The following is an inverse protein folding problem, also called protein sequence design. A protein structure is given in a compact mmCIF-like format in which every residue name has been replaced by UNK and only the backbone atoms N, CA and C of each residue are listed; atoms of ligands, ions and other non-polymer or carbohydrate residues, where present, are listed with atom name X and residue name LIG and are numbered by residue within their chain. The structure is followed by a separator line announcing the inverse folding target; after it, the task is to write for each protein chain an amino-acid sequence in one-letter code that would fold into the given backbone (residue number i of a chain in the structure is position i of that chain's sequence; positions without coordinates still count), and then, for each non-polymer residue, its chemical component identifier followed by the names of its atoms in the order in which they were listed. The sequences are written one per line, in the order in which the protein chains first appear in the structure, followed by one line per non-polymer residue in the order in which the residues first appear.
data_IF_930878022048
#
_entry.id   IF_930878022048
#
_cell.length_a   1.000
_cell.length_b   1.000
_cell.length_c   1.000
_cell.angle_alpha   90.00
_cell.angle_beta   90.00
_cell.angle_gamma   90.00
#
_symmetry.space_group_name_H-M   'P 1'
#
loop_
_entity.id
_entity.type
_entity.pdbx_description
1 polymer ?
#
# COMPACT_ATOMS: atom_id res chain seq x y z
N UNK A 1 48.98 4.47 27.69
CA UNK A 1 48.74 3.72 26.36
C UNK A 1 47.06 3.14 26.25
N UNK A 2 46.95 3.96 25.14
CA UNK A 2 45.73 3.69 24.72
C UNK A 2 45.20 2.90 23.51
N UNK A 3 44.87 1.39 23.16
CA UNK A 3 44.49 0.31 21.97
C UNK A 3 43.85 1.04 21.32
N UNK A 4 44.13 1.54 20.28
CA UNK A 4 43.37 2.16 18.91
C UNK A 4 42.58 1.01 18.15
N UNK A 5 41.10 0.12 18.52
CA UNK A 5 40.55 -0.87 17.70
C UNK A 5 40.40 -0.12 15.94
N UNK A 6 40.91 -0.74 14.99
CA UNK A 6 40.39 0.03 13.32
C UNK A 6 39.34 -0.67 13.02
N UNK A 7 38.20 -0.24 13.07
CA UNK A 7 37.04 -0.97 12.01
C UNK A 7 37.37 -1.16 10.66
N UNK A 8 36.95 -2.67 10.72
CA UNK A 8 36.54 -3.31 9.48
C UNK A 8 35.78 -2.90 8.32
N UNK A 9 36.60 -2.73 7.10
CA UNK A 9 35.77 -1.61 6.31
C UNK A 9 34.82 -2.46 5.56
N UNK A 10 33.78 -2.19 4.76
CA UNK A 10 32.30 -3.14 4.41
C UNK A 10 32.94 -3.66 3.00
N UNK A 11 32.64 -5.02 2.53
CA UNK A 11 33.00 -5.45 1.33
C UNK A 11 33.28 -4.84 0.27
N UNK A 12 32.23 -4.24 -0.22
CA UNK A 12 31.67 -4.13 -1.32
C UNK A 12 32.28 -2.95 -2.14
N UNK A 13 33.15 -2.41 -1.14
CA UNK A 13 33.90 -1.16 -2.25
C UNK A 13 35.77 -1.95 -2.79
N UNK A 14 35.71 -3.16 -2.96
CA UNK A 14 37.26 -3.72 -3.70
C UNK A 14 36.71 -3.49 -4.87
N UNK A 15 37.62 -3.44 -5.94
CA UNK A 15 37.89 -2.65 -7.34
C UNK A 15 36.99 -4.18 -8.23
N UNK A 16 37.31 -5.27 -7.29
CA UNK A 16 36.95 -6.57 -8.00
C UNK A 16 35.03 -6.85 -7.72
N UNK A 17 34.22 -6.12 -7.06
CA UNK A 17 33.15 -5.78 -7.10
C UNK A 17 32.50 -4.86 -7.77
N UNK A 18 33.51 -3.63 -8.48
CA UNK A 18 33.47 -2.85 -9.75
C UNK A 18 33.36 -3.39 -10.88
N UNK A 19 34.00 -4.03 -11.10
CA UNK A 19 34.52 -4.80 -12.49
C UNK A 19 33.13 -5.85 -13.01
N UNK A 20 32.78 -7.11 -11.70
CA UNK A 20 32.15 -7.94 -12.23
C UNK A 20 30.73 -7.26 -12.04
N UNK A 21 30.51 -5.93 -11.82
CA UNK A 21 29.13 -5.23 -12.34
C UNK A 21 28.69 -4.70 -13.38
N UNK A 22 29.99 -4.34 -14.25
CA UNK A 22 30.19 -4.07 -15.21
C UNK A 22 30.30 -5.02 -16.58
N UNK A 23 30.56 -6.30 -16.15
CA UNK A 23 31.23 -7.41 -17.02
C UNK A 23 29.55 -7.48 -17.21
N UNK A 24 28.62 -7.99 -16.25
CA UNK A 24 27.16 -8.67 -16.05
C UNK A 24 26.27 -7.73 -17.14
N UNK A 25 26.64 -6.14 -16.54
CA UNK A 25 25.59 -5.60 -17.05
C UNK A 25 26.25 -5.38 -18.75
N UNK A 26 26.77 -5.57 -19.39
CA UNK A 26 27.75 -5.54 -20.65
C UNK A 26 26.94 -6.84 -21.30
N UNK A 27 26.83 -8.02 -20.85
CA UNK A 27 26.95 -9.07 -21.26
C UNK A 27 25.04 -9.07 -21.93
N UNK A 28 24.76 -8.80 -20.59
CA UNK A 28 22.98 -8.30 -20.58
C UNK A 28 22.56 -7.79 -21.81
N UNK A 29 23.43 -6.70 -21.98
CA UNK A 29 22.53 -5.65 -23.02
C UNK A 29 22.93 -6.43 -24.26
N UNK A 30 24.34 -6.60 -24.81
CA UNK A 30 24.57 -7.56 -25.97
C UNK A 30 23.49 -8.96 -26.26
N UNK A 31 23.67 -9.75 -25.25
CA UNK A 31 22.43 -10.95 -25.94
C UNK A 31 20.83 -10.22 -26.01
N UNK A 32 20.79 -9.31 -25.33
CA UNK A 32 19.28 -8.61 -25.15
C UNK A 32 19.73 -7.64 -26.83
N UNK A 33 20.18 -7.41 -27.43
CA UNK A 33 19.85 -6.56 -28.37
C UNK A 33 19.61 -7.39 -29.99
N UNK A 34 20.26 -8.74 -29.60
CA UNK A 34 20.00 -9.33 -30.94
C UNK A 34 18.85 -9.73 -31.08
N UNK A 35 17.71 -10.10 -30.09
CA UNK A 35 16.80 -10.89 -30.28
C UNK A 35 15.66 -10.25 -30.96
N UNK A 36 15.55 -9.01 -31.01
CA UNK A 36 14.37 -7.93 -30.88
C UNK A 36 14.85 -7.25 -32.42
N UNK A 37 14.64 -7.97 -33.85
CA UNK A 37 14.31 -7.28 -34.82
C UNK A 37 13.60 -7.80 -35.78
N UNK A 38 12.38 -7.76 -35.44
CA UNK A 38 10.94 -8.30 -36.17
C UNK A 38 9.71 -7.67 -35.70
N UNK A 39 9.28 -6.83 -36.88
CA UNK A 39 8.23 -5.97 -37.21
C UNK A 39 7.23 -6.60 -36.82
N UNK A 40 6.04 -5.88 -35.71
CA UNK A 40 4.96 -5.79 -35.92
C UNK A 40 4.30 -5.25 -34.67
N UNK A 41 3.62 -4.03 -34.80
CA UNK A 41 3.28 -3.12 -33.93
C UNK A 41 2.26 -4.35 -32.78
N UNK A 42 2.16 -4.42 -31.60
CA UNK A 42 1.35 -4.94 -30.55
C UNK A 42 0.12 -3.26 -30.27
N UNK A 43 -0.59 -3.81 -30.96
CA UNK A 43 -1.68 -3.02 -30.44
C UNK A 43 -1.83 -3.49 -29.21
N UNK A 44 -1.90 -1.93 -28.39
CA UNK A 44 -1.79 -2.20 -26.79
C UNK A 44 -3.12 -1.99 -26.86
N UNK A 45 -4.29 -3.24 -26.81
CA UNK A 45 -4.88 -3.42 -26.72
C UNK A 45 -5.19 -3.22 -25.28
N UNK A 46 -5.77 -1.38 -24.99
CA UNK A 46 -6.18 -1.49 -23.86
C UNK A 46 -5.71 -1.74 -22.63
N UNK A 47 -5.31 -1.05 -21.73
CA UNK A 47 -5.77 -2.04 -20.23
C UNK A 47 -6.99 -1.51 -19.75
N UNK A 48 -8.06 -2.39 -20.50
CA UNK A 48 -9.69 -2.19 -20.21
C UNK A 48 -9.57 -2.61 -18.86
N UNK A 49 -9.19 -1.63 -17.82
CA UNK A 49 -10.12 -2.09 -16.45
C UNK A 49 -11.71 -2.20 -16.40
N UNK A 50 -12.30 -3.33 -16.04
CA UNK A 50 -13.63 -3.77 -16.07
C UNK A 50 -14.28 -2.93 -15.65
N UNK A 51 -15.42 -2.57 -15.92
CA UNK A 51 -16.39 -1.08 -16.18
C UNK A 51 -16.32 -0.77 -14.78
N UNK A 52 -16.02 0.39 -14.78
CA UNK A 52 -16.39 1.40 -13.42
C UNK A 52 -17.65 1.42 -13.33
N UNK A 53 -18.39 1.23 -12.67
CA UNK A 53 -19.76 1.90 -12.28
C UNK A 53 -20.16 2.92 -11.47
N UNK A 54 -20.67 3.74 -12.11
CA UNK A 54 -21.22 5.27 -12.15
C UNK A 54 -22.00 5.50 -10.60
N UNK A 55 -21.12 5.72 -9.62
CA UNK A 55 -22.49 6.31 -8.52
C UNK A 55 -23.66 6.51 -8.61
N UNK A 56 -24.49 6.40 -8.74
CA UNK A 56 -25.59 6.66 -8.87
C UNK A 56 -25.75 8.13 -7.07
N UNK A 57 -26.23 9.58 -7.20
CA UNK A 57 -26.32 10.13 -6.47
C UNK A 57 -27.27 9.39 -5.43
N UNK A 58 -27.27 9.38 -3.98
CA UNK A 58 -28.15 8.68 -3.07
C UNK A 58 -27.84 8.71 -1.75
N UNK A 59 -28.18 10.53 -1.00
CA UNK A 59 -28.40 11.07 -0.27
C UNK A 59 -29.62 10.09 0.20
N UNK A 60 -28.88 9.33 2.02
CA UNK A 60 -30.52 8.78 2.23
C UNK A 60 -30.31 8.44 4.03
N UNK A 61 -30.65 9.64 4.76
CA UNK A 61 -30.02 9.06 6.62
C UNK A 61 -31.33 7.97 6.86
N UNK A 62 -30.82 7.14 7.93
CA UNK A 62 -31.14 6.33 8.10
C UNK A 62 -30.66 6.11 9.89
N UNK A 63 -31.18 6.74 11.10
CA UNK A 63 -31.05 6.00 11.82
C UNK A 63 -31.21 5.00 12.79
N UNK A 64 -31.12 4.17 13.81
CA UNK A 64 -31.39 2.77 14.27
C UNK A 64 -30.64 2.91 15.46
N UNK A 65 -30.61 3.40 16.82
CA UNK A 65 -30.32 2.99 18.14
C UNK A 65 -30.85 1.53 18.48
N UNK A 66 -30.14 0.40 19.01
CA UNK A 66 -30.74 -0.27 20.07
C UNK A 66 -29.76 -0.51 21.49
N UNK A 67 -30.32 -0.27 22.11
CA UNK A 67 -29.81 -0.52 23.91
C UNK A 67 -29.80 -2.30 24.22
N UNK A 68 -28.92 -2.66 24.66
CA UNK A 68 -28.73 -2.81 25.96
C UNK A 68 -29.09 -4.49 26.51
N UNK A 69 -28.68 -5.50 27.10
CA UNK A 69 -28.93 -6.71 27.87
C UNK A 69 -27.93 -6.57 29.07
N UNK A 70 -28.16 -6.56 30.17
CA UNK A 70 -27.25 -6.95 31.57
C UNK A 70 -27.44 -8.20 31.97
N UNK A 71 -26.70 -9.05 32.80
CA UNK A 71 -26.57 -9.41 34.14
C UNK A 71 -26.76 -11.13 34.23
N UNK A 72 -26.01 -11.75 34.65
CA UNK A 72 -26.25 -12.65 35.55
C UNK A 72 -25.06 -13.00 36.70
N UNK A 73 -25.35 -12.59 37.75
CA UNK A 73 -25.21 -13.09 39.11
C UNK A 73 -25.07 -14.19 39.38
N UNK A 74 -24.70 -15.11 39.91
CA UNK A 74 -24.57 -16.52 40.73
C UNK A 74 -23.43 -16.47 42.08
N UNK A 75 -23.72 -16.25 43.34
CA UNK A 75 -22.90 -16.29 44.13
C UNK A 75 -22.86 -17.92 44.57
N UNK A 76 -21.74 -18.59 45.38
CA UNK A 76 -21.26 -19.94 45.75
C UNK A 76 -20.48 -19.44 46.67
N UNK A 77 -20.66 -19.62 48.58
CA UNK A 77 -19.77 -19.74 49.36
C UNK A 77 -19.11 -21.21 49.59
N UNK A 78 -18.08 -20.90 50.11
CA UNK A 78 -17.21 -22.50 50.51
C UNK A 78 -16.13 -22.14 51.31
N UNK A 79 -16.40 -22.41 52.87
CA UNK A 79 -15.48 -22.89 53.87
C UNK A 79 -14.12 -23.40 53.58
N UNK A 80 -13.31 -23.77 54.58
CA UNK A 80 -12.24 -24.69 55.05
C UNK A 80 -10.76 -23.85 55.66
N UNK A 81 -10.38 -23.41 56.40
CA UNK A 81 -10.02 -23.77 57.45
C UNK A 81 -8.59 -24.30 57.49
N UNK A 82 -7.49 -23.43 58.26
CA UNK A 82 -6.27 -23.69 58.61
C UNK A 82 -5.71 -25.14 58.45
N UNK A 83 -3.96 -25.28 58.84
CA UNK A 83 -3.39 -25.40 59.94
C UNK A 83 -1.43 -25.70 59.39
N UNK A 84 -1.02 -24.97 60.42
CA UNK A 84 0.44 -25.20 60.82
C UNK A 84 1.70 -24.98 60.20
N UNK A 85 2.83 -24.82 61.47
CA UNK A 85 3.75 -23.80 61.69
C UNK A 85 5.49 -24.53 61.67
N UNK A 86 6.59 -23.69 61.86
CA UNK A 86 7.45 -23.94 62.48
C UNK A 86 8.42 -24.09 61.67
N UNK A 87 9.41 -23.52 61.39
CA UNK A 87 10.69 -23.09 61.56
C UNK A 87 11.82 -23.72 60.33
N UNK A 88 13.19 -23.44 60.40
CA UNK A 88 14.25 -22.46 60.64
C UNK A 88 15.46 -21.96 60.22
N UNK A 89 16.10 -21.33 60.39
CA UNK A 89 17.30 -20.50 60.24
C UNK A 89 18.49 -21.14 59.16
N UNK A 90 18.73 -20.36 58.72
CA UNK A 90 19.86 -20.29 57.58
C UNK A 90 20.61 -19.42 57.01
N UNK A 91 21.72 -18.38 57.71
CA UNK A 91 22.28 -17.63 56.76
C UNK A 91 23.27 -17.66 55.88
N UNK A 92 23.26 -16.56 54.81
CA UNK A 92 24.39 -16.94 53.42
C UNK A 92 24.52 -15.61 52.71
N UNK A 93 24.65 -15.22 52.97
CA UNK A 93 24.34 -14.02 52.14
C UNK A 93 24.91 -13.85 50.43
N UNK A 94 23.88 -13.22 49.22
CA UNK A 94 24.44 -12.70 48.30
C UNK A 94 22.86 -11.53 48.00
N UNK A 95 22.86 -10.56 47.50
CA UNK A 95 21.95 -9.58 47.13
C UNK A 95 21.96 -9.61 45.30
N UNK A 96 20.71 -10.35 45.30
CA UNK A 96 20.85 -10.83 43.60
C UNK A 96 20.20 -9.02 43.25
N UNK A 97 20.97 -8.38 42.59
CA UNK A 97 20.92 -6.87 41.89
C UNK A 97 18.85 -6.97 41.35
N UNK A 98 18.04 -6.62 41.80
CA UNK A 98 16.63 -6.68 41.52
C UNK A 98 16.79 -6.32 39.79
N UNK A 99 15.81 -6.83 39.57
CA UNK A 99 15.90 -6.43 38.28
C UNK A 99 14.49 -5.22 38.16
N UNK A 100 15.37 -4.42 37.14
CA UNK A 100 14.51 -3.07 37.20
C UNK A 100 12.70 -3.33 36.57
N UNK A 101 11.86 -3.15 37.71
CA UNK A 101 10.22 -3.04 36.96
C UNK A 101 10.39 -2.82 35.15
N UNK A 102 10.15 -3.90 34.24
CA UNK A 102 9.79 -3.53 32.84
C UNK A 102 8.85 -2.77 33.56
N UNK A 103 8.64 -1.54 32.90
CA UNK A 103 7.22 -0.52 32.60
C UNK A 103 6.37 -1.38 31.54
N UNK A 104 4.78 -1.89 32.16
CA UNK A 104 4.61 -2.77 31.49
C UNK A 104 4.13 -2.00 29.74
N UNK A 105 4.34 -2.11 28.77
CA UNK A 105 4.03 -1.05 27.55
C UNK A 105 2.62 -0.88 27.08
N UNK A 106 2.06 -0.26 27.79
CA UNK A 106 0.38 0.17 27.48
C UNK A 106 0.56 -0.27 25.87
N UNK A 107 -0.90 -0.78 25.87
CA UNK A 107 -0.76 -0.96 23.93
C UNK A 107 -1.22 0.78 23.84
N UNK A 108 -0.61 1.12 22.68
CA UNK A 108 -1.39 2.34 22.22
C UNK A 108 -2.54 2.18 21.86
N UNK A 109 -3.79 3.14 22.07
CA UNK A 109 -5.06 2.95 21.72
C UNK A 109 -4.95 3.17 20.41
N UNK A 110 -5.77 2.60 19.73
CA UNK A 110 -5.71 3.24 18.36
C UNK A 110 -6.83 4.59 17.99
N UNK A 111 -5.38 5.28 17.03
CA UNK A 111 -5.72 6.33 16.69
C UNK A 111 -7.55 6.52 15.75
N UNK A 112 -8.16 7.25 16.12
CA UNK A 112 -9.42 7.39 15.54
C UNK A 112 -9.09 7.80 13.83
N UNK A 113 -10.05 6.96 13.12
CA UNK A 113 -9.61 7.39 11.19
C UNK A 113 -9.89 8.67 11.41
N UNK A 114 -8.88 8.99 10.17
CA UNK A 114 -9.08 10.07 9.65
C UNK A 114 -10.57 10.97 8.95
N UNK A 115 -10.82 12.08 8.96
CA UNK A 115 -12.27 12.34 8.44
C UNK A 115 -12.20 12.16 6.61
N UNK A 116 -13.24 12.36 6.09
CA UNK A 116 -13.03 12.04 4.86
C UNK A 116 -12.75 13.86 4.35
N UNK A 117 -11.53 14.12 3.58
CA UNK A 117 -11.11 15.35 2.90
C UNK A 117 -12.40 16.40 2.03
N UNK A 118 -12.85 17.06 1.46
CA UNK A 118 -13.42 17.59 0.39
C UNK A 118 -12.67 17.66 -0.60
N UNK A 119 -13.29 17.91 -2.04
CA UNK A 119 -12.94 17.51 -3.15
C UNK A 119 -11.22 18.48 -3.38
N UNK A 120 -10.55 17.52 -3.79
CA UNK A 120 -9.15 18.53 -4.52
C UNK A 120 -8.69 17.30 -5.61
N UNK A 121 -8.01 17.69 -6.95
CA UNK A 121 -7.70 16.87 -7.78
C UNK A 121 -6.02 16.36 -7.03
N UNK A 122 -5.57 15.20 -7.44
CA UNK A 122 -4.36 14.79 -6.96
C UNK A 122 -3.88 15.55 -7.99
N UNK A 123 -2.16 15.58 -7.25
CA UNK A 123 -1.08 16.33 -8.10
C UNK A 123 -0.29 15.28 -8.52
N UNK A 124 0.22 14.89 -7.46
CA UNK A 124 1.06 13.67 -8.19
C UNK A 124 1.21 12.40 -6.42
N UNK A 125 1.56 10.95 -7.07
CA UNK A 125 1.32 10.12 -5.76
C UNK A 125 2.90 9.30 -5.67
N UNK A 126 2.91 9.02 -4.41
CA UNK A 126 4.49 8.76 -3.89
C UNK A 126 4.03 7.41 -3.15
N UNK A 127 4.90 6.20 -3.28
CA UNK A 127 5.05 4.86 -2.75
C UNK A 127 6.23 4.94 -2.18
N UNK A 128 6.72 5.58 -0.96
CA UNK A 128 8.30 5.45 -0.44
C UNK A 128 8.77 4.20 -0.27
N UNK A 129 7.97 3.58 0.01
CA UNK A 129 8.70 1.86 0.50
C UNK A 129 8.91 1.44 -1.02
N UNK A 130 8.68 1.89 -2.24
CA UNK A 130 8.92 1.35 -3.74
C UNK A 130 10.17 2.84 -4.41
N UNK A 131 10.43 3.75 -3.99
CA UNK A 131 10.92 4.66 -4.47
C UNK A 131 10.20 5.47 -5.56
N UNK A 132 9.07 5.18 -5.59
CA UNK A 132 8.17 5.45 -6.40
C UNK A 132 7.76 7.12 -6.26
N UNK A 133 7.77 8.14 -7.20
CA UNK A 133 7.13 9.29 -7.21
C UNK A 133 6.79 9.39 -8.25
N UNK A 134 5.32 10.12 -8.47
CA UNK A 134 4.72 9.84 -10.22
C UNK A 134 4.05 11.32 -10.63
N UNK A 135 3.84 12.10 -11.25
CA UNK A 135 2.58 13.12 -11.83
C UNK A 135 1.56 12.39 -12.08
N UNK A 136 0.54 12.70 -11.58
CA UNK A 136 -0.94 12.49 -11.71
C UNK A 136 -1.85 13.25 -12.46
N UNK A 137 -2.10 12.55 -13.90
CA UNK A 137 -3.41 13.65 -14.75
C UNK A 137 -4.57 12.99 -14.62
N UNK A 138 -5.52 13.50 -15.13
CA UNK A 138 -7.07 13.29 -14.83
C UNK A 138 -7.54 11.76 -16.13
N UNK A 139 -8.14 11.10 -15.64
CA UNK A 139 -8.61 9.92 -16.55
C UNK A 139 -10.18 10.25 -16.75
N UNK A 140 -10.81 10.11 -17.63
CA UNK A 140 -12.38 9.89 -17.97
C UNK A 140 -12.28 8.19 -18.59
N UNK A 141 -14.10 7.51 -18.70
CA UNK A 141 -14.32 6.88 -19.04
C UNK A 141 -14.21 6.70 -20.87
N UNK A 142 -13.80 5.52 -21.42
CA UNK A 142 -14.47 5.33 -22.63
C UNK A 142 -16.24 5.59 -23.15
N UNK A 143 -15.91 4.82 -24.39
CA UNK A 143 -17.06 4.89 -24.60
C UNK A 143 -18.10 3.55 -23.91
N UNK A 144 -17.24 2.44 -23.57
CA UNK A 144 -17.97 1.20 -23.07
C UNK A 144 -17.62 1.13 -21.73
N UNK A 145 -17.37 2.77 -20.91
CA UNK A 145 -17.40 2.99 -19.22
C UNK A 145 -16.59 2.47 -18.86
N UNK A 146 -15.25 1.86 -19.61
CA UNK A 146 -14.13 1.61 -18.85
C UNK A 146 -13.32 2.64 -18.30
N UNK A 147 -12.62 2.44 -17.50
CA UNK A 147 -11.34 3.37 -17.45
C UNK A 147 -9.88 2.93 -18.29
N UNK A 148 -9.97 3.85 -19.07
CA UNK A 148 -8.55 3.72 -20.01
C UNK A 148 -6.72 4.14 -18.85
N UNK A 149 -6.11 3.26 -19.73
CA UNK A 149 -4.32 3.70 -18.89
C UNK A 149 -3.76 4.74 -18.82
N UNK A 150 -3.11 6.32 -18.77
CA UNK A 150 -2.23 7.27 -19.34
C UNK A 150 -1.61 6.25 -20.79
N UNK A 151 -1.37 7.47 -21.25
CA UNK A 151 -0.93 7.35 -22.37
C UNK A 151 1.03 6.58 -22.42
N UNK A 152 0.83 5.66 -23.28
CA UNK A 152 1.96 4.54 -23.28
C UNK A 152 3.07 5.48 -23.14
N UNK A 153 3.35 6.38 -23.96
CA UNK A 153 4.68 7.42 -24.53
C UNK A 153 5.34 8.11 -23.62
N UNK A 154 4.58 8.48 -22.09
CA UNK A 154 4.78 8.38 -20.97
C UNK A 154 4.14 7.75 -19.72
N UNK A 155 5.43 6.74 -19.49
CA UNK A 155 5.14 5.81 -18.78
C UNK A 155 5.32 6.35 -16.96
N UNK A 156 5.93 7.18 -16.77
CA UNK A 156 5.98 7.55 -15.50
C UNK A 156 4.66 8.33 -15.23
N UNK A 157 3.48 8.52 -15.78
CA UNK A 157 2.44 9.11 -15.58
C UNK A 157 1.01 7.97 -15.00
N UNK A 158 0.36 8.61 -13.76
CA UNK A 158 -0.53 8.18 -13.30
C UNK A 158 -1.71 8.59 -13.25
N UNK A 159 -2.82 7.71 -14.00
CA UNK A 159 -4.12 8.06 -13.87
C UNK A 159 -5.17 8.32 -13.31
N UNK A 160 -5.29 9.00 -12.60
CA UNK A 160 -6.85 8.67 -11.68
C UNK A 160 -8.03 9.43 -12.44
N UNK A 161 -9.12 8.47 -12.08
CA UNK A 161 -10.15 8.60 -12.61
C UNK A 161 -11.12 10.13 -11.70
N UNK A 162 -11.19 10.77 -12.90
CA UNK A 162 -11.55 12.44 -12.69
C UNK A 162 -13.13 12.20 -11.60
N UNK A 163 -13.99 11.41 -12.85
CA UNK A 163 -15.02 11.16 -12.46
C UNK A 163 -15.34 10.76 -11.09
N UNK A 164 -14.52 10.37 -10.51
CA UNK A 164 -14.58 9.64 -9.17
C UNK A 164 -14.01 10.25 -7.92
N UNK A 165 -13.75 10.01 -7.03
CA UNK A 165 -13.99 10.80 -5.62
C UNK A 165 -12.36 11.04 -5.36
N UNK A 166 -11.98 11.98 -4.98
CA UNK A 166 -10.04 12.71 -4.63
C UNK A 166 -9.54 12.34 -3.99
N UNK A 167 -8.32 12.61 -3.81
CA UNK A 167 -7.86 12.12 -2.85
C UNK A 167 -8.43 11.81 -1.23
N UNK A 168 -8.34 11.19 -0.83
CA UNK A 168 -8.79 11.39 0.89
C UNK A 168 -10.67 11.67 1.32
N UNK A 169 -11.03 12.10 -0.39
CA UNK A 169 -12.72 11.97 -0.22
C UNK A 169 -12.96 10.66 -0.03
N UNK A 170 -14.62 10.72 0.51
CA UNK A 170 -15.41 9.68 0.59
C UNK A 170 -15.53 8.55 -0.43
N UNK A 171 -15.10 7.57 -0.17
CA UNK A 171 -15.67 6.51 -1.44
C UNK A 171 -14.66 5.61 -2.09
N UNK A 172 -14.11 5.41 -2.91
CA UNK A 172 -13.25 4.73 -3.48
C UNK A 172 -12.75 4.89 -4.59
N UNK A 173 -11.65 5.89 -4.57
CA UNK A 173 -10.86 6.44 -5.73
C UNK A 173 -10.10 5.67 -6.02
N UNK A 174 -9.82 5.61 -7.72
CA UNK A 174 -8.76 4.53 -8.12
C UNK A 174 -8.02 5.57 -9.46
N UNK A 175 -6.89 4.96 -9.10
CA UNK A 175 -5.64 5.44 -9.92
C UNK A 175 -5.23 4.35 -10.90
N UNK A 176 -4.41 4.23 -11.92
CA UNK A 176 -4.23 3.44 -12.63
C UNK A 176 -2.83 3.88 -13.54
N UNK A 177 -1.90 2.79 -13.68
CA UNK A 177 -0.74 2.65 -14.09
C UNK A 177 -0.35 1.69 -15.45
N UNK A 178 0.54 1.80 -16.33
CA UNK A 178 1.18 0.49 -16.78
C UNK A 178 1.97 -0.11 -15.98
N UNK A 179 2.27 -1.33 -16.13
CA UNK A 179 2.75 -2.38 -15.74
C UNK A 179 4.68 -2.33 -15.89
N UNK A 180 4.84 -2.39 -17.45
CA UNK A 180 5.83 -2.00 -18.36
C UNK A 180 5.67 -1.31 -19.34
N UNK A 181 6.47 -0.95 -20.71
CA UNK A 181 5.91 -0.81 -21.67
C UNK A 181 7.42 -1.67 -22.66
N UNK A 182 7.25 -1.46 -23.80
CA UNK A 182 8.19 -2.25 -25.04
C UNK A 182 9.74 -1.62 -24.35
N UNK A 183 10.05 -0.91 -23.76
CA UNK A 183 11.18 -0.19 -23.44
C UNK A 183 11.68 -0.55 -22.20
N UNK A 184 10.76 -1.26 -21.01
CA UNK A 184 10.78 -1.54 -20.29
C UNK A 184 9.66 -1.09 -18.72
N UNK A 185 10.71 -1.65 -18.08
CA UNK A 185 9.13 -1.10 -16.82
C UNK A 185 8.43 0.10 -16.20
N UNK A 186 7.18 0.39 -15.96
CA UNK A 186 6.70 1.49 -16.12
C UNK A 186 6.38 2.14 -15.00
N UNK A 187 5.87 2.68 -14.56
CA UNK A 187 4.89 3.59 -12.94
C UNK A 187 5.05 2.57 -11.82
N UNK A 188 3.75 1.70 -12.54
CA UNK A 188 3.34 0.79 -11.51
C UNK A 188 4.18 -1.03 -11.80
N UNK A 189 5.12 -1.22 -12.08
CA UNK A 189 6.30 -2.31 -12.47
C UNK A 189 6.18 -2.55 -11.19
N UNK A 190 5.87 -2.56 -10.00
CA UNK A 190 6.67 -2.89 -8.76
C UNK A 190 5.11 -2.70 -8.23
N UNK A 191 4.13 -2.56 -7.98
CA UNK A 191 3.00 -2.12 -6.65
C UNK A 191 2.65 -3.76 -6.21
N UNK A 192 2.59 -4.82 -7.23
CA UNK A 192 2.98 -5.90 -6.69
C UNK A 192 3.49 -6.69 -5.65
N UNK A 193 4.85 -6.38 -5.40
CA UNK A 193 5.46 -6.34 -4.37
C UNK A 193 4.94 -5.41 -2.76
N UNK A 194 4.16 -4.44 -2.88
CA UNK A 194 3.54 -4.00 -2.07
C UNK A 194 3.25 -4.85 -0.53
N UNK A 195 2.96 -4.52 0.78
CA UNK A 195 2.32 -5.36 1.66
C UNK A 195 1.90 -4.41 2.60
N UNK A 196 0.63 -5.16 3.37
CA UNK A 196 0.02 -4.55 4.00
C UNK A 196 0.70 -3.78 5.06
N UNK A 197 0.11 -2.66 5.18
CA UNK A 197 0.95 -1.72 6.17
C UNK A 197 2.14 -0.95 6.00
N UNK A 198 1.93 -0.57 4.09
CA UNK A 198 3.17 -0.29 3.19
C UNK A 198 1.73 1.17 3.27
N UNK A 199 2.56 2.75 3.00
CA UNK A 199 1.87 3.54 2.64
C UNK A 199 1.89 4.07 1.34
N UNK A 200 0.79 4.93 1.07
CA UNK A 200 0.43 5.49 -0.53
C UNK A 200 0.27 6.89 0.09
N UNK A 201 0.82 7.84 -0.45
CA UNK A 201 1.01 9.36 -0.55
C UNK A 201 0.15 10.05 -1.59
N UNK A 202 -1.09 10.94 -1.38
CA UNK A 202 -1.45 11.12 -2.71
C UNK A 202 -1.28 12.41 -2.21
N UNK A 203 -0.32 13.43 -3.22
CA UNK A 203 -0.41 15.03 -2.96
C UNK A 203 -1.79 15.71 -3.77
N UNK A 204 -1.74 16.57 -2.79
CA UNK A 204 -3.37 17.45 -4.10
C UNK A 204 -3.09 18.87 -3.68
N UNK A 205 -3.91 19.46 -4.99
CA UNK A 205 -3.64 20.48 -6.14
C UNK A 205 -4.29 21.26 -4.14
N UNK A 206 -4.77 21.33 -3.49
CA UNK A 206 -5.02 22.04 -2.21
C UNK A 206 -3.97 22.01 -1.62
N UNK A 207 -2.60 21.30 -1.40
CA UNK A 207 -1.91 21.33 -0.83
C UNK A 207 -1.36 20.73 0.32
N UNK A 208 -2.30 19.79 0.64
CA UNK A 208 -2.70 18.63 1.51
C UNK A 208 -2.01 17.18 1.06
N UNK A 209 -1.69 16.23 1.69
CA UNK A 209 -1.31 15.05 1.63
C UNK A 209 -2.28 13.88 2.10
N UNK A 210 -3.36 13.79 1.47
CA UNK A 210 -3.94 12.36 1.87
C UNK A 210 -2.80 10.81 1.54
N UNK A 211 -2.69 10.12 2.85
CA UNK A 211 -1.72 9.39 3.47
C UNK A 211 -2.84 7.95 3.47
N UNK A 212 -2.82 6.94 2.51
CA UNK A 212 -3.21 5.76 2.42
C UNK A 212 -2.79 4.91 3.14
N UNK A 213 -3.10 3.49 4.07
CA UNK A 213 -2.25 2.47 3.93
C UNK A 213 -3.18 1.41 3.49
N UNK A 214 -2.02 0.53 2.61
CA UNK A 214 -2.47 -0.57 2.04
C UNK A 214 -2.47 -1.55 2.72
N UNK A 215 -4.05 -1.93 2.66
CA UNK A 215 -4.39 -3.42 3.52
C UNK A 215 -3.97 -4.86 2.46
N UNK A 216 -4.41 -4.91 1.38
CA UNK A 216 -4.24 -5.86 0.48
C UNK A 216 -3.74 -5.67 -0.61
N UNK A 217 -2.97 -6.93 -1.38
CA UNK A 217 -2.45 -6.75 -3.14
C UNK A 217 -3.29 -8.28 -3.14
N UNK A 218 -4.14 -7.83 -4.34
CA UNK A 218 -4.52 -9.10 -5.10
C UNK A 218 -4.27 -9.12 -6.52
N UNK A 219 -4.49 -10.50 -7.19
CA UNK A 219 -4.50 -10.20 -8.40
C UNK A 219 -5.83 -11.13 -9.05
N UNK A 220 -6.35 -10.32 -10.09
CA UNK A 220 -7.79 -10.93 -10.45
C UNK A 220 -7.26 -11.38 -12.40
N UNK A 221 -8.54 -12.14 -13.08
CA UNK A 221 -8.07 -11.97 -14.15
C UNK A 221 -9.06 -11.56 -14.64
N UNK A 222 -8.70 -10.67 -15.78
CA UNK A 222 -9.69 -9.64 -16.44
C UNK A 222 -10.95 -10.07 -16.18
N UNK A 223 -11.40 -11.62 -17.05
CA UNK A 223 -12.12 -11.98 -17.43
C UNK A 223 -13.45 -12.30 -16.24
N UNK A 224 -13.02 -12.66 -14.91
CA UNK A 224 -13.56 -12.54 -13.27
C UNK A 224 -13.46 -11.35 -12.63
N UNK A 225 -13.26 -10.36 -13.02
CA UNK A 225 -12.76 -9.06 -12.58
C UNK A 225 -13.80 -8.68 -12.01
N UNK A 226 -13.26 -8.69 -10.05
CA UNK A 226 -14.59 -8.64 -9.32
C UNK A 226 -14.77 -6.97 -8.57
N UNK A 227 -15.62 -6.37 -9.82
CA UNK A 227 -16.28 -4.99 -10.08
C UNK A 227 -16.85 -4.37 -8.19
N UNK A 228 -17.53 -5.35 -8.21
CA UNK A 228 -18.05 -4.45 -6.82
C UNK A 228 -17.41 -5.04 -5.49
N UNK A 229 -16.18 -5.71 -5.27
CA UNK A 229 -15.28 -6.11 -4.44
C UNK A 229 -13.85 -4.96 -4.46
N UNK A 230 -13.87 -4.41 -6.08
CA UNK A 230 -12.74 -3.23 -6.42
C UNK A 230 -13.21 -2.09 -6.14
N UNK A 231 -14.56 -2.01 -6.90
CA UNK A 231 -15.00 -0.09 -6.73
C UNK A 231 -16.51 0.19 -5.75
N UNK A 232 -16.56 -1.00 -5.11
CA UNK A 232 -17.15 -0.81 -4.14
C UNK A 232 -17.45 0.16 -3.05
N UNK A 233 -18.28 1.03 -2.56
CA UNK A 233 -18.03 1.84 -1.87
C UNK A 233 -17.90 1.24 -0.15
N UNK A 234 -17.22 1.39 0.76
CA UNK A 234 -16.78 1.00 1.97
C UNK A 234 -16.80 1.62 3.43
N UNK A 235 -17.54 2.88 2.99
CA UNK A 235 -18.14 4.16 3.71
C UNK A 235 -17.19 4.88 4.45
N UNK A 236 -16.29 4.88 3.69
CA UNK A 236 -14.39 5.34 4.71
C UNK A 236 -13.84 5.98 3.10
N UNK A 237 -12.83 6.78 2.99
CA UNK A 237 -11.75 7.28 1.69
C UNK A 237 -11.08 5.62 1.55
N UNK A 238 -11.03 5.69 0.39
CA UNK A 238 -10.84 4.42 -0.05
C UNK A 238 -9.64 4.50 -1.57
N UNK A 239 -8.52 3.76 -1.70
CA UNK A 239 -7.63 4.22 -2.72
C UNK A 239 -7.93 2.52 -3.51
N UNK A 240 -7.45 2.24 -4.51
CA UNK A 240 -7.00 1.53 -5.48
C UNK A 240 -6.18 1.82 -6.38
N UNK A 241 -4.84 1.26 -6.85
CA UNK A 241 -3.66 1.07 -7.23
C UNK A 241 -3.94 -0.32 -8.10
N UNK A 242 -4.49 0.02 -9.44
CA UNK A 242 -4.47 -0.96 -10.60
C UNK A 242 -3.65 -0.71 -12.06
N UNK A 243 -3.05 -1.82 -11.83
CA UNK A 243 -2.11 -2.32 -13.39
C UNK A 243 -2.36 -3.62 -13.95
N UNK A 244 -1.91 -3.83 -14.77
CA UNK A 244 -1.76 -5.17 -15.97
C UNK A 244 -0.61 -5.80 -14.76
N UNK A 245 -1.78 -7.56 -15.23
CA UNK A 245 -0.61 -8.28 -14.30
C UNK A 245 -0.78 -9.87 -14.95
N UNK A 246 -0.25 -10.65 -14.28
CA UNK A 246 -0.18 -11.92 -14.94
C UNK A 246 0.34 -12.43 -16.07
N UNK A 247 0.44 -13.57 -16.75
CA UNK A 247 1.01 -13.98 -18.17
C UNK A 247 0.47 -13.23 -18.95
N UNK A 248 1.52 -12.63 -19.75
CA UNK A 248 1.53 -11.66 -20.95
C UNK A 248 1.48 -12.58 -22.51
N UNK A 249 0.49 -12.27 -23.36
CA UNK A 249 -0.11 -13.18 -24.58
C UNK A 249 0.49 -11.84 -25.57
N UNK A 250 0.68 -12.16 -26.87
CA UNK A 250 1.26 -10.93 -27.80
C UNK A 250 0.14 -10.83 -28.51
N UNK A 251 -0.96 -11.60 -28.40
CA UNK A 251 -2.50 -11.30 -29.43
C UNK A 251 -3.52 -10.74 -28.24
N UNK A 252 -3.49 -10.79 -26.78
CA UNK A 252 -4.25 -10.50 -26.05
C UNK A 252 -3.89 -9.39 -24.77
N UNK A 253 -2.78 -9.19 -24.82
CA UNK A 253 -2.09 -8.48 -23.99
C UNK A 253 -1.84 -9.46 -22.41
N UNK A 254 -1.77 -8.72 -21.10
CA UNK A 254 -1.78 -8.95 -19.89
C UNK A 254 -3.35 -10.06 -19.37
N UNK A 255 -3.06 -10.85 -18.88
CA UNK A 255 -4.05 -11.63 -18.77
C UNK A 255 -5.35 -11.41 -17.32
N UNK A 256 -4.14 -10.92 -16.52
CA UNK A 256 -4.86 -10.18 -15.14
C UNK A 256 -4.54 -8.93 -15.30
N UNK A 257 -5.26 -8.23 -13.74
CA UNK A 257 -4.56 -7.06 -13.50
C UNK A 257 -4.55 -7.07 -11.43
N UNK A 258 -3.33 -6.67 -11.29
CA UNK A 258 -3.16 -6.42 -10.00
C UNK A 258 -3.56 -4.97 -9.43
N UNK A 259 -4.39 -5.31 -8.22
CA UNK A 259 -4.74 -4.47 -7.56
C UNK A 259 -4.81 -4.09 -6.10
N UNK A 260 -4.12 -2.96 -5.59
CA UNK A 260 -3.85 -2.75 -4.38
C UNK A 260 -4.98 -1.63 -3.84
N UNK A 261 -5.45 -2.28 -2.42
CA UNK A 261 -6.51 -1.58 -1.22
C UNK A 261 -6.01 -1.10 -0.57
N UNK A 262 -6.37 0.57 -0.16
CA UNK A 262 -5.73 0.96 0.91
C UNK A 262 -6.73 1.53 1.12
N UNK A 263 -6.68 2.34 2.36
CA UNK A 263 -7.48 3.73 3.27
C UNK A 263 -6.66 4.41 3.50
N UNK A 264 -8.02 5.34 3.99
CA UNK A 264 -7.03 6.70 4.43
C UNK A 264 -6.35 6.45 5.61
N UNK A 265 -5.36 6.81 6.52
CA UNK A 265 -5.53 6.39 7.60
C UNK A 265 -4.48 8.22 8.73
N UNK A 266 -4.30 8.87 7.75
CA UNK A 266 -3.66 9.91 7.92
C UNK A 266 -3.59 11.42 6.75
N UNK A 267 -3.94 12.31 7.34
CA UNK A 267 -4.07 13.87 6.55
C UNK A 267 -2.59 14.26 6.90
N UNK A 268 -1.65 15.10 6.22
CA UNK A 268 -1.10 15.51 6.53
C UNK A 268 -1.07 17.28 5.13
N UNK A 269 -0.99 18.43 6.66
CA UNK A 269 -1.10 19.96 6.35
C UNK A 269 -0.17 20.39 5.02
N UNK A 270 -0.78 21.48 4.80
CA UNK A 270 0.08 21.90 3.47
C UNK A 270 1.56 22.46 3.80
N UNK A 271 2.53 21.43 3.36
CA UNK A 271 4.21 22.25 3.92
C UNK A 271 3.49 23.38 3.75
N UNK A 272 4.28 24.30 4.94
CA UNK A 272 3.98 25.98 5.61
C UNK A 272 5.64 26.39 4.82
N UNK A 273 5.05 27.03 3.34
CA UNK A 273 6.40 27.90 2.85
C UNK A 273 7.36 28.21 3.93
N UNK A 274 8.94 28.34 3.79
CA UNK A 274 9.45 28.95 4.64
C UNK A 274 10.04 30.03 3.36
#
# INVERSE_FOLDING_TARGET
MARRRRARRPWYRTRAYRLTRTLVMSVCLVVGGVWWAGEDEPTDATANLAQVPVAADGNGSGSGDARGAKSHRAEGEGRGTKSHRSGADGRGGANPLRPAPTRPVRPARPKPPPRPLPRSPAASLAIPYLGLEAPVMGLGLDRERRLTAPPVDDPKLVGWYAGGPTPGERGTAVAVGHLDTRTGPAVFAAIGQLRPGRLVEARRADGRTAVYTVDAVKTYEKAHFPNKEVYGDRGRPELRLITCGGTYDRKKGYASNVVVFAHLTETRGRARGT
#
